data_IF_426520205020
#
_entry.id   IF_426520205020
#
_cell.length_a   1.000
_cell.length_b   1.000
_cell.length_c   1.000
_cell.angle_alpha   90.00
_cell.angle_beta   90.00
_cell.angle_gamma   90.00
#
_symmetry.space_group_name_H-M   'P 1'
#
loop_
_entity.id
_entity.type
_entity.pdbx_description
1 polymer ?
#
# COMPACT_ATOMS: atom_id res chain seq x y z
N UNK A 1 -7.03 2.77 11.99
CA UNK A 1 -5.42 2.56 12.44
C UNK A 1 -5.25 1.23 11.22
N UNK A 2 -4.63 1.47 9.77
CA UNK A 2 -4.43 -0.07 8.98
C UNK A 2 -3.19 -0.81 10.02
N UNK A 3 -3.97 -2.12 10.18
CA UNK A 3 -2.35 -3.40 10.90
C UNK A 3 -2.43 -4.26 9.22
N UNK A 4 -1.39 -4.16 9.15
CA UNK A 4 -0.78 -5.33 7.76
C UNK A 4 0.79 -5.53 7.88
N UNK A 5 0.71 -7.24 7.46
CA UNK A 5 2.24 -7.51 7.37
C UNK A 5 2.65 -7.87 5.76
N UNK A 6 4.05 -7.01 5.86
CA UNK A 6 4.20 -7.09 4.22
C UNK A 6 5.66 -7.88 4.39
N UNK A 7 5.61 -8.72 3.25
CA UNK A 7 6.38 -9.84 3.01
C UNK A 7 7.05 -9.85 1.27
N UNK A 8 7.79 -9.43 1.11
CA UNK A 8 8.96 -9.85 -0.17
C UNK A 8 9.73 -11.11 -0.71
N UNK A 9 8.80 -11.34 -1.73
CA UNK A 9 9.55 -12.58 -2.64
C UNK A 9 10.50 -12.09 -3.74
N UNK A 10 11.11 -13.08 -4.17
CA UNK A 10 12.52 -12.76 -4.82
C UNK A 10 12.34 -12.30 -5.96
N UNK A 11 10.88 -13.07 -7.06
CA UNK A 11 10.13 -13.05 -8.15
C UNK A 11 9.19 -13.40 -7.22
N UNK A 12 8.20 -13.03 -8.86
CA UNK A 12 7.10 -13.56 -9.01
C UNK A 12 6.73 -14.79 -9.09
N UNK A 13 7.04 -15.74 -9.70
CA UNK A 13 6.51 -17.21 -9.65
C UNK A 13 6.97 -17.41 -8.06
N UNK A 14 7.53 -17.16 -7.41
CA UNK A 14 7.65 -17.50 -5.61
C UNK A 14 6.75 -16.87 -5.24
N UNK A 15 6.50 -15.42 -5.41
CA UNK A 15 5.20 -14.53 -4.66
C UNK A 15 3.92 -15.70 -5.31
N UNK A 16 3.59 -15.98 -6.31
CA UNK A 16 2.49 -17.03 -6.57
C UNK A 16 2.23 -18.14 -6.20
N UNK A 17 3.25 -18.73 -5.93
CA UNK A 17 3.43 -20.34 -5.30
C UNK A 17 2.60 -20.37 -4.25
N UNK A 18 2.62 -19.59 -3.38
CA UNK A 18 1.95 -19.07 -1.70
C UNK A 18 0.50 -19.33 -2.35
N UNK A 19 0.00 -18.01 -3.08
CA UNK A 19 -1.52 -18.85 -3.53
C UNK A 19 -2.04 -19.69 -4.11
N UNK A 20 -1.27 -20.94 -4.33
CA UNK A 20 -1.33 -21.91 -4.94
C UNK A 20 -1.11 -23.51 -3.74
N UNK A 21 -0.81 -22.43 -2.93
CA UNK A 21 -0.56 -23.85 -1.48
C UNK A 21 -1.37 -24.13 -1.25
N UNK A 22 -1.47 -25.49 -0.50
CA UNK A 22 -3.16 -26.12 0.02
C UNK A 22 -2.78 -25.22 1.24
N UNK A 23 -2.16 -25.05 2.29
CA UNK A 23 -2.65 -23.78 3.92
C UNK A 23 -2.63 -22.60 3.24
N UNK A 24 -2.49 -22.11 1.61
CA UNK A 24 -3.25 -20.55 1.85
C UNK A 24 -4.72 -20.89 1.47
N UNK A 25 -4.86 -21.76 0.78
CA UNK A 25 -5.99 -22.14 0.11
C UNK A 25 -7.47 -22.68 1.18
N UNK A 26 -6.91 -23.70 2.14
CA UNK A 26 -7.49 -23.92 3.46
C UNK A 26 -8.38 -22.42 4.34
N UNK A 27 -7.59 -21.46 3.80
CA UNK A 27 -7.87 -20.18 4.62
C UNK A 27 -9.09 -19.20 3.38
N UNK A 28 -9.42 -19.61 2.31
CA UNK A 28 -10.06 -19.30 1.68
C UNK A 28 -11.27 -19.81 1.56
N UNK A 29 -12.31 -19.39 1.78
CA UNK A 29 -13.98 -19.34 1.37
C UNK A 29 -14.05 -20.17 0.35
N UNK A 30 -15.45 -20.47 0.14
CA UNK A 30 -15.82 -20.89 -0.96
C UNK A 30 -15.73 -20.28 -2.28
N UNK A 31 -15.48 -19.26 -2.76
CA UNK A 31 -15.27 -18.08 -3.44
C UNK A 31 -14.13 -17.10 -3.16
N UNK A 32 -12.68 -17.54 -3.71
CA UNK A 32 -11.60 -17.19 -3.15
C UNK A 32 -11.18 -15.66 -3.50
N UNK A 33 -11.91 -15.37 -5.24
CA UNK A 33 -11.09 -14.72 -5.51
C UNK A 33 -12.06 -13.12 -5.81
N UNK A 34 -11.62 -12.82 -4.48
CA UNK A 34 -12.37 -11.08 -4.54
C UNK A 34 -12.36 -10.09 -6.18
N UNK A 35 -11.16 -9.75 -6.85
CA UNK A 35 -10.69 -9.21 -7.68
C UNK A 35 -9.76 -9.58 -8.65
N UNK A 36 -10.43 -9.51 -9.95
CA UNK A 36 -8.91 -10.27 -11.00
C UNK A 36 -8.19 -9.19 -10.92
N UNK A 37 -7.28 -9.47 -11.37
CA UNK A 37 -5.57 -8.57 -11.56
C UNK A 37 -5.53 -7.53 -12.26
N UNK A 38 -5.60 -6.51 -11.36
CA UNK A 38 -5.76 -5.48 -12.29
C UNK A 38 -4.81 -4.04 -11.96
N UNK A 39 -4.35 -3.24 -12.51
CA UNK A 39 -3.36 -2.03 -12.33
C UNK A 39 -3.60 -1.46 -11.70
N UNK A 40 -2.59 -0.93 -10.75
CA UNK A 40 -2.76 0.10 -9.92
C UNK A 40 -1.57 1.22 -10.06
N UNK A 41 -1.66 2.34 -10.92
CA UNK A 41 -0.68 3.13 -10.95
C UNK A 41 -0.77 4.15 -9.56
N UNK A 42 0.10 4.37 -9.25
CA UNK A 42 0.35 5.65 -7.95
C UNK A 42 1.10 6.50 -8.07
N UNK A 43 0.61 7.46 -8.11
CA UNK A 43 1.39 9.03 -7.96
C UNK A 43 1.36 9.70 -6.18
N UNK A 44 2.41 9.90 -5.96
CA UNK A 44 3.09 10.68 -4.54
C UNK A 44 3.41 11.64 -4.46
N UNK A 45 2.11 12.91 -3.79
CA UNK A 45 2.91 13.79 -3.68
C UNK A 45 3.50 14.20 -2.46
N UNK A 46 4.42 15.37 -2.62
CA UNK A 46 5.19 16.14 -1.39
C UNK A 46 5.43 17.22 -2.15
N UNK A 47 5.80 18.15 -0.73
CA UNK A 47 6.21 19.47 -1.25
C UNK A 47 7.81 19.26 -1.69
N UNK A 48 8.51 20.40 -2.46
CA UNK A 48 9.63 19.87 -2.55
C UNK A 48 10.83 19.90 -2.16
N UNK A 49 10.46 20.33 -0.51
CA UNK A 49 11.87 20.06 0.48
C UNK A 49 11.61 18.23 1.36
N UNK A 50 10.34 17.62 0.60
CA UNK A 50 9.53 16.40 1.40
C UNK A 50 8.82 16.91 2.90
N UNK A 51 8.30 17.71 3.01
CA UNK A 51 7.52 17.92 4.34
C UNK A 51 6.84 16.96 4.90
N UNK A 52 5.80 16.55 3.72
CA UNK A 52 5.24 15.51 4.43
C UNK A 52 5.81 14.27 4.36
N UNK A 53 6.71 13.85 4.19
CA UNK A 53 7.40 12.61 3.98
C UNK A 53 8.30 12.52 5.70
N UNK A 54 9.20 13.75 5.79
CA UNK A 54 10.01 14.43 6.65
C UNK A 54 8.96 14.41 8.03
N UNK A 55 7.76 14.29 8.16
CA UNK A 55 6.44 14.22 9.26
C UNK A 55 6.29 12.81 9.21
N UNK A 56 6.04 11.88 8.17
CA UNK A 56 6.12 10.77 8.55
C UNK A 56 4.99 10.28 8.04
N UNK A 57 4.35 11.19 6.94
CA UNK A 57 3.29 11.49 5.80
C UNK A 57 3.71 10.80 4.47
N UNK A 58 2.72 10.28 4.02
CA UNK A 58 2.55 10.19 2.44
C UNK A 58 0.81 10.21 2.18
N UNK A 59 1.36 11.34 1.01
CA UNK A 59 -0.27 11.31 -0.01
C UNK A 59 -0.50 10.65 -1.00
N UNK A 60 -0.91 9.40 -1.79
CA UNK A 60 -0.94 8.91 -2.78
C UNK A 60 -2.28 9.12 -3.03
N UNK A 61 -2.20 9.39 -4.93
CA UNK A 61 -3.25 9.55 -5.78
C UNK A 61 -2.96 8.15 -6.36
N UNK A 62 -3.79 7.08 -6.21
CA UNK A 62 -4.17 5.81 -7.28
C UNK A 62 -5.58 5.93 -7.69
N UNK A 63 -5.00 5.70 -8.84
CA UNK A 63 -5.64 5.07 -10.51
C UNK A 63 -5.66 3.71 -10.29
N UNK A 64 -7.42 3.18 -10.23
CA UNK A 64 -7.61 1.55 -10.85
C UNK A 64 -7.66 1.55 -12.41
N UNK A 65 -6.96 0.94 -12.79
CA UNK A 65 -6.87 0.46 -14.20
C UNK A 65 -7.44 -0.80 -14.40
N UNK A 66 -8.53 -1.33 -15.60
CA UNK A 66 -8.72 -2.28 -15.69
C UNK A 66 -9.98 -3.13 -15.12
N UNK A 67 -10.19 -2.30 -13.39
CA UNK A 67 -11.12 -2.85 -12.93
C UNK A 67 -12.89 -2.80 -13.63
N UNK A 68 -14.03 -3.27 -13.15
CA UNK A 68 -14.84 -3.21 -13.54
C UNK A 68 -15.66 -1.61 -13.63
N UNK A 69 -15.16 -0.53 -12.51
CA UNK A 69 -15.02 0.59 -12.85
C UNK A 69 -13.82 1.15 -12.48
N UNK A 70 -13.87 2.33 -13.63
CA UNK A 70 -12.06 3.27 -13.31
C UNK A 70 -12.54 4.85 -12.53
N UNK A 71 -11.72 4.28 -11.94
CA UNK A 71 -11.97 5.49 -10.70
C UNK A 71 -10.78 6.04 -9.99
N UNK A 72 -10.24 7.12 -9.07
CA UNK A 72 -9.21 7.09 -8.12
C UNK A 72 -9.80 7.03 -7.13
N UNK A 73 -8.23 7.07 -5.91
CA UNK A 73 -8.33 6.73 -4.68
C UNK A 73 -7.01 7.90 -4.18
N UNK A 74 -7.84 8.84 -3.36
CA UNK A 74 -6.80 9.55 -2.46
C UNK A 74 -6.56 8.87 -1.15
N UNK A 75 -5.41 8.44 -0.67
CA UNK A 75 -4.82 7.96 0.25
C UNK A 75 -4.00 8.94 1.25
N UNK A 76 -3.95 9.39 2.38
CA UNK A 76 -3.15 9.96 3.22
C UNK A 76 -3.16 9.17 4.41
N UNK A 77 -1.21 8.26 4.42
CA UNK A 77 -1.08 7.79 5.49
C UNK A 77 -0.35 8.47 6.25
N UNK A 78 -0.04 8.46 7.65
CA UNK A 78 0.86 9.25 8.49
C UNK A 78 0.86 8.30 10.20
N UNK A 79 2.38 8.38 9.99
CA UNK A 79 2.69 8.17 12.25
C UNK A 79 2.81 6.61 11.76
N UNK A 80 2.67 6.33 13.02
CA UNK A 80 3.26 4.35 13.16
C UNK A 80 4.41 3.80 13.15
N UNK A 81 4.21 3.00 13.07
CA UNK A 81 5.98 1.96 12.91
C UNK A 81 5.98 0.81 12.14
N UNK A 82 7.11 0.49 11.78
CA UNK A 82 7.90 -1.25 11.27
C UNK A 82 8.52 -1.77 12.12
N UNK A 83 8.20 -2.57 11.95
CA UNK A 83 9.49 -3.94 12.67
C UNK A 83 8.70 -5.07 11.99
N UNK A 84 10.09 -5.64 11.72
CA UNK A 84 9.90 -6.86 11.18
C UNK A 84 8.89 -7.21 9.66
N UNK A 85 8.17 -6.57 9.13
CA UNK A 85 7.26 -6.29 8.00
C UNK A 85 5.99 -5.86 8.98
N UNK A 86 5.65 -5.93 10.04
CA UNK A 86 4.58 -5.61 10.53
C UNK A 86 4.34 -4.21 10.41
N UNK A 87 3.38 -3.18 9.87
CA UNK A 87 3.04 -1.91 9.78
C UNK A 87 1.97 -1.65 10.27
N UNK A 88 1.85 -0.60 10.95
CA UNK A 88 0.85 -0.03 11.76
C UNK A 88 1.06 1.83 11.52
N UNK A 89 -0.46 2.33 10.97
CA UNK A 89 -0.45 3.75 10.43
C UNK A 89 -1.99 4.15 10.38
N UNK A 90 -2.05 5.42 10.59
CA UNK A 90 -3.38 6.03 10.34
C UNK A 90 -3.48 6.30 8.56
N UNK A 91 -4.66 6.22 8.38
CA UNK A 91 -4.90 5.98 6.63
C UNK A 91 -6.39 6.74 7.00
N UNK A 92 -6.55 7.47 5.68
CA UNK A 92 -7.80 8.23 5.20
C UNK A 92 -7.61 8.01 3.75
N UNK A 93 -8.97 7.57 2.94
CA UNK A 93 -9.40 7.14 2.21
C UNK A 93 -10.48 7.46 1.22
N UNK A 94 -10.36 8.73 0.48
CA UNK A 94 -11.43 9.24 -0.54
C UNK A 94 -11.09 8.73 -1.90
N UNK A 95 -12.56 8.09 -2.39
CA UNK A 95 -12.72 7.57 -3.45
C UNK A 95 -13.27 9.05 -4.45
N UNK A 96 -12.92 9.13 -5.69
CA UNK A 96 -12.98 10.29 -6.72
C UNK A 96 -13.08 9.83 -7.89
N UNK A 97 -13.69 10.81 -8.61
CA UNK A 97 -14.21 10.04 -10.59
C UNK A 97 -13.14 10.80 -11.26
N UNK A 98 -11.81 12.11 -10.57
CA UNK A 98 -11.07 12.29 -10.71
C UNK A 98 -9.77 12.22 -10.03
N UNK A 99 -8.53 12.57 -10.74
CA UNK A 99 -6.81 12.55 -10.18
C UNK A 99 -6.59 13.66 -9.80
N UNK A 100 -7.76 14.86 -9.39
CA UNK A 100 -7.41 15.87 -8.63
C UNK A 100 -7.42 16.11 -7.50
N UNK A 101 -6.54 16.14 -6.65
CA UNK A 101 -6.34 16.03 -5.08
C UNK A 101 -6.63 17.33 -4.50
N UNK A 102 -7.04 17.57 -3.77
CA UNK A 102 -6.98 19.22 -3.14
C UNK A 102 -7.19 19.00 -1.62
N UNK A 103 -6.54 19.05 -0.80
CA UNK A 103 -6.22 19.30 0.31
C UNK A 103 -7.64 19.80 1.27
N UNK A 104 -8.31 20.34 0.80
CA UNK A 104 -9.36 20.90 1.68
C UNK A 104 -10.59 20.25 1.26
N UNK A 105 -10.70 19.58 -0.27
CA UNK A 105 -11.84 18.97 -0.34
C UNK A 105 -11.38 17.39 0.43
N UNK A 106 -10.23 16.88 0.38
CA UNK A 106 -10.14 15.97 1.25
C UNK A 106 -10.19 15.97 2.78
N UNK A 107 -10.23 16.30 3.41
CA UNK A 107 -9.98 16.75 4.77
C UNK A 107 -11.34 17.10 5.48
N UNK A 108 -12.37 17.19 4.39
CA UNK A 108 -13.93 17.67 4.59
C UNK A 108 -14.33 16.38 4.35
N UNK A 109 -14.42 15.52 3.29
CA UNK A 109 -14.20 14.10 2.96
C UNK A 109 -14.42 13.16 4.17
N UNK A 110 -12.81 13.10 4.86
CA UNK A 110 -12.24 12.44 5.91
C UNK A 110 -13.45 13.12 7.35
N UNK A 111 -14.11 14.23 7.73
CA UNK A 111 -14.30 14.71 9.13
C UNK A 111 -15.35 13.83 9.58
N UNK A 112 -15.58 12.26 9.11
CA UNK A 112 -16.42 11.47 9.47
C UNK A 112 -15.45 10.14 9.77
N UNK A 113 -14.16 10.34 9.25
CA UNK A 113 -13.83 9.20 9.80
C UNK A 113 -13.19 8.78 11.17
N UNK A 114 -12.92 7.03 11.27
CA UNK A 114 -12.85 6.80 12.49
C UNK A 114 -11.07 6.81 13.00
N UNK A 115 -10.17 7.61 12.28
CA UNK A 115 -8.73 7.62 12.57
C UNK A 115 -8.82 9.37 12.74
N UNK A 116 -8.19 9.35 14.08
CA UNK A 116 -7.69 10.55 14.17
C UNK A 116 -7.97 12.26 13.38
N UNK A 117 -8.75 12.67 13.25
CA UNK A 117 -8.79 14.17 12.16
C UNK A 117 -7.62 15.28 12.45
N UNK A 118 -7.36 15.23 13.72
CA UNK A 118 -6.62 16.28 14.09
C UNK A 118 -4.89 15.82 13.72
N UNK A 119 -4.84 14.58 13.67
CA UNK A 119 -3.47 14.02 12.97
C UNK A 119 -3.48 14.04 11.58
N UNK A 120 -4.63 14.06 10.75
CA UNK A 120 -4.89 14.40 9.53
C UNK A 120 -4.46 15.80 9.47
N UNK A 121 -4.70 17.05 10.29
CA UNK A 121 -4.76 18.46 10.66
C UNK A 121 -2.92 18.85 10.79
N UNK A 122 -2.17 17.38 11.19
CA UNK A 122 -0.77 17.86 11.54
C UNK A 122 0.21 17.52 10.40
N UNK A 123 -0.44 16.57 8.89
CA UNK A 123 -0.06 16.10 8.01
C UNK A 123 0.18 17.86 6.78
N UNK A 124 -1.22 18.02 7.01
CA UNK A 124 -1.06 19.02 6.09
C UNK A 124 -0.64 20.49 6.82
N UNK A 125 0.02 20.67 8.14
CA UNK A 125 -0.05 22.02 8.46
C UNK A 125 1.20 22.63 7.60
N UNK A 126 0.57 24.29 7.67
CA UNK A 126 1.18 25.34 6.89
C UNK A 126 1.85 24.56 5.43
N UNK A 127 0.87 23.84 4.58
CA UNK A 127 1.04 23.73 3.21
C UNK A 127 -0.42 23.57 2.73
N UNK A 128 -0.37 24.29 1.40
CA UNK A 128 -1.29 24.44 0.44
C UNK A 128 -1.46 23.51 -0.48
N UNK A 129 -2.19 23.67 -1.47
CA UNK A 129 -2.24 22.30 -2.91
C UNK A 129 -1.37 22.98 -3.84
N UNK A 130 -1.26 24.48 -3.49
CA UNK A 130 0.32 24.77 -4.80
C UNK A 130 1.58 24.58 -4.23
N UNK A 131 1.50 24.14 -3.10
CA UNK A 131 2.69 23.48 -2.41
C UNK A 131 3.36 21.94 -3.10
N UNK A 132 2.16 21.24 -2.92
CA UNK A 132 2.75 19.62 -3.51
C UNK A 132 2.81 19.92 -5.07
N UNK A 133 3.52 18.81 -4.72
CA UNK A 133 4.41 18.19 -6.82
C UNK A 133 4.55 16.55 -6.57
N UNK A 134 4.33 16.44 -7.37
CA UNK A 134 4.86 14.96 -8.02
C UNK A 134 6.43 14.71 -7.54
N UNK A 135 6.28 14.20 -6.21
CA UNK A 135 7.50 13.35 -5.55
C UNK A 135 8.33 12.04 -6.10
N UNK A 136 7.24 11.29 -6.51
CA UNK A 136 7.24 9.74 -7.25
C UNK A 136 6.31 9.49 -7.57
N UNK A 137 5.95 8.35 -8.47
CA UNK A 137 5.62 7.45 -9.37
C UNK A 137 6.00 5.51 -9.17
N UNK A 138 4.65 4.59 -9.37
CA UNK A 138 5.38 3.57 -9.51
C UNK A 138 3.96 2.84 -10.05
N UNK A 139 3.87 1.63 -10.76
CA UNK A 139 2.74 1.09 -11.17
C UNK A 139 3.30 -0.49 -11.30
N UNK A 140 1.76 -1.00 -11.14
CA UNK A 140 1.61 -2.54 -10.24
C UNK A 140 0.50 -3.20 -10.17
N UNK A 141 0.40 -4.46 -10.85
CA UNK A 141 -0.69 -5.44 -11.22
C UNK A 141 -0.94 -5.81 -9.39
N UNK A 142 -2.22 -5.99 -8.82
CA UNK A 142 -2.67 -5.96 -7.80
C UNK A 142 -3.73 -7.44 -7.91
N UNK A 143 -3.44 -8.84 -7.39
CA UNK A 143 -4.45 -10.00 -6.93
C UNK A 143 -4.86 -9.66 -5.69
N UNK A 144 -6.05 -10.23 -5.51
CA UNK A 144 -6.65 -9.41 -3.80
C UNK A 144 -7.54 -10.85 -3.25
N UNK A 145 -7.36 -11.63 -2.11
CA UNK A 145 -7.97 -12.29 -2.19
C UNK A 145 -8.77 -12.39 -0.53
N UNK A 146 -9.59 -12.43 0.04
CA UNK A 146 -10.01 -12.89 1.56
C UNK A 146 -9.50 -14.36 1.79
N UNK A 147 -9.19 -13.99 3.16
CA UNK A 147 -9.34 -14.91 3.88
C UNK A 147 -9.87 -14.83 5.16
N UNK A 148 -10.05 -16.17 5.51
CA UNK A 148 -10.90 -16.69 6.89
C UNK A 148 -9.71 -17.41 8.36
N UNK A 149 -9.53 -16.93 9.25
CA UNK A 149 -8.86 -17.60 9.99
C UNK A 149 -9.49 -17.01 11.40
N UNK A 150 -9.86 -18.46 12.37
CA UNK A 150 -10.40 -18.07 14.06
C UNK A 150 -11.46 -17.75 13.18
N UNK A 151 -11.69 -16.13 14.23
CA UNK A 151 -12.41 -14.89 13.95
C UNK A 151 -12.22 -13.69 13.20
N UNK A 152 -11.06 -13.63 12.54
CA UNK A 152 -10.26 -12.76 11.74
C UNK A 152 -10.70 -12.73 10.30
N UNK A 153 -10.68 -11.56 9.55
CA UNK A 153 -10.90 -11.20 7.94
C UNK A 153 -9.29 -10.88 7.74
N UNK A 154 -8.59 -11.31 6.92
CA UNK A 154 -8.02 -10.87 6.36
C UNK A 154 -7.76 -10.38 4.96
N UNK A 155 -7.13 -9.65 4.30
CA UNK A 155 -6.96 -9.02 2.93
C UNK A 155 -5.88 -9.57 2.58
N UNK A 156 -5.48 -10.57 1.44
CA UNK A 156 -4.33 -10.82 1.39
C UNK A 156 -4.04 -10.22 -0.72
N UNK A 157 -2.90 -9.66 -0.25
CA UNK A 157 -2.94 -8.74 -2.22
C UNK A 157 -1.64 -9.09 -2.40
N UNK A 158 -1.44 -9.77 -3.65
CA UNK A 158 -0.49 -10.27 -3.88
C UNK A 158 0.19 -8.76 -5.41
N UNK A 159 1.07 -8.40 -4.74
CA UNK A 159 1.71 -7.36 -6.03
C UNK A 159 2.33 -7.59 -6.37
N UNK A 160 2.56 -7.43 -8.17
CA UNK A 160 3.78 -8.03 -9.12
C UNK A 160 3.47 -6.39 -10.39
N UNK A 161 5.10 -6.12 -10.31
CA UNK A 161 5.36 -4.80 -11.18
C UNK A 161 6.75 -4.31 -11.06
N UNK A 162 7.24 -2.86 -11.41
CA UNK A 162 8.42 -2.84 -11.86
C UNK A 162 8.60 -1.39 -11.32
N UNK A 163 9.16 -0.98 -10.57
CA UNK A 163 9.53 0.39 -10.04
C UNK A 163 10.61 0.69 -10.84
N UNK A 164 10.60 2.10 -11.65
CA UNK A 164 11.62 2.38 -12.75
C UNK A 164 11.89 3.88 -12.45
N UNK A 165 13.43 4.36 -11.88
CA UNK A 165 13.36 5.70 -12.18
C UNK A 165 13.04 6.38 -13.11
N UNK A 166 13.36 7.95 -12.87
CA UNK A 166 12.66 8.77 -14.26
C UNK A 166 13.44 8.56 -15.63
N UNK A 167 14.34 8.01 -15.90
CA UNK A 167 15.02 7.81 -17.40
C UNK A 167 15.16 5.96 -17.35
N UNK A 168 14.85 5.24 -16.49
CA UNK A 168 14.64 4.10 -16.65
C UNK A 168 15.87 3.15 -16.49
N UNK A 169 16.87 4.33 -16.72
CA UNK A 169 18.35 3.11 -16.05
C UNK A 169 18.39 2.03 -14.94
N UNK A 170 17.39 2.54 -14.16
CA UNK A 170 17.29 1.66 -12.82
C UNK A 170 16.03 0.87 -12.93
N UNK A 171 15.94 -0.22 -12.57
CA UNK A 171 14.36 -0.94 -11.97
C UNK A 171 14.90 -1.68 -10.27
N UNK A 172 13.60 -1.80 -9.87
CA UNK A 172 13.78 -2.41 -8.87
C UNK A 172 11.95 -3.14 -8.93
N UNK A 173 12.27 -4.09 -8.72
CA UNK A 173 10.95 -5.59 -8.76
C UNK A 173 9.59 -5.19 -7.37
N UNK A 174 8.74 -5.32 -7.68
CA UNK A 174 7.72 -4.92 -7.02
C UNK A 174 6.87 -6.60 -6.88
N UNK A 175 7.30 -7.28 -5.94
CA UNK A 175 7.00 -8.88 -5.49
C UNK A 175 6.51 -9.24 -4.21
N UNK A 176 5.42 -8.66 -4.05
CA UNK A 176 5.18 -8.26 -2.44
C UNK A 176 3.85 -9.03 -2.30
N UNK A 177 3.99 -9.83 -0.85
CA UNK A 177 2.66 -10.09 -0.43
C UNK A 177 2.25 -9.25 0.56
N UNK A 178 1.27 -8.47 0.74
CA UNK A 178 0.44 -7.88 2.01
C UNK A 178 -0.92 -8.05 2.20
N UNK A 179 -0.45 -8.60 3.51
CA UNK A 179 -1.36 -9.18 4.38
C UNK A 179 -2.09 -7.86 5.54
N UNK A 180 -3.08 -7.30 4.92
CA UNK A 180 -4.12 -6.73 6.16
C UNK A 180 -4.94 -7.19 6.30
N UNK A 181 -5.38 -7.08 8.36
CA UNK A 181 -6.24 -7.01 9.01
C UNK A 181 -7.26 -6.35 8.95
N UNK A 182 -8.40 -7.06 8.04
CA UNK A 182 -9.77 -6.02 8.40
C UNK A 182 -10.62 -6.38 9.43
N UNK A 183 -10.38 -7.30 9.93
CA UNK A 183 -11.62 -7.33 11.62
C UNK A 183 -10.72 -8.80 12.25
N UNK A 184 -10.28 -8.72 13.24
CA UNK A 184 -10.37 -9.69 14.39
C UNK A 184 -8.58 -9.11 15.34
N UNK A 185 -8.19 -10.64 15.49
CA UNK A 185 -6.70 -10.02 16.32
C UNK A 185 -5.67 -9.90 15.46
N UNK A 186 -4.46 -9.76 16.07
CA UNK A 186 -3.06 -9.05 15.18
C UNK A 186 -1.97 -10.64 15.21
N UNK A 187 -2.53 -10.78 16.12
CA UNK A 187 -1.86 -12.55 16.24
C UNK A 187 -2.44 -13.12 15.57
N UNK A 188 -3.36 -13.23 15.13
CA UNK A 188 -4.28 -14.30 13.79
C UNK A 188 -3.22 -14.27 12.46
N UNK A 189 -2.87 -12.72 12.53
CA UNK A 189 -2.27 -12.09 11.37
C UNK A 189 -0.97 -12.27 11.39
N UNK A 190 -0.37 -12.53 12.19
CA UNK A 190 1.19 -13.03 12.56
C UNK A 190 0.98 -14.82 12.10
N UNK A 191 -0.12 -15.66 12.49
CA UNK A 191 -0.16 -16.59 12.55
C UNK A 191 -0.17 -17.00 11.04
N UNK A 192 -1.47 -16.72 10.19
CA UNK A 192 -1.36 -16.82 9.01
C UNK A 192 -0.35 -16.51 7.98
N UNK A 193 0.27 -15.01 8.22
CA UNK A 193 1.68 -14.40 7.86
C UNK A 193 2.56 -16.29 8.09
N UNK A 194 2.89 -16.12 9.07
CA UNK A 194 3.64 -17.98 9.39
C UNK A 194 3.32 -19.37 8.59
N UNK A 195 2.01 -19.24 8.45
CA UNK A 195 1.23 -20.60 7.89
C UNK A 195 1.57 -20.61 6.11
N UNK A 196 1.23 -19.16 5.82
CA UNK A 196 1.21 -19.58 4.40
C UNK A 196 2.48 -19.67 3.55
N UNK A 197 3.13 -18.97 4.32
CA UNK A 197 4.44 -18.98 4.04
C UNK A 197 5.66 -19.56 4.35
N UNK A 198 5.43 -20.51 4.67
CA UNK A 198 5.98 -21.75 5.54
C UNK A 198 6.60 -22.51 4.41
N UNK A 199 7.89 -22.89 4.43
CA UNK A 199 9.00 -23.03 3.25
C UNK A 199 8.99 -22.42 2.27
N UNK A 200 8.37 -20.65 2.11
CA UNK A 200 8.47 -19.97 1.30
C UNK A 200 9.46 -19.34 1.25
N UNK A 201 10.09 -18.82 -0.13
CA UNK A 201 11.58 -18.11 -0.17
C UNK A 201 11.00 -16.32 0.19
N UNK A 202 10.55 -15.68 0.99
CA UNK A 202 10.36 -14.23 1.42
C UNK A 202 10.85 -13.94 2.63
N UNK A 203 11.04 -12.84 2.89
CA UNK A 203 11.51 -11.68 3.86
C UNK A 203 10.17 -10.72 4.11
N UNK A 204 10.16 -10.19 5.49
CA UNK A 204 9.71 -9.11 5.97
C UNK A 204 10.53 -8.16 5.01
N UNK A 205 9.37 -7.17 4.59
CA UNK A 205 9.82 -5.74 4.41
C UNK A 205 8.94 -4.62 5.00
N UNK A 206 10.10 -3.61 5.60
CA UNK A 206 9.92 -2.50 6.40
C UNK A 206 9.89 -1.40 5.48
N UNK A 207 10.55 -1.21 4.33
CA UNK A 207 10.04 -0.52 3.38
C UNK A 207 9.33 -0.79 2.19
N UNK A 208 8.51 0.51 3.03
CA UNK A 208 7.34 0.44 1.62
C UNK A 208 7.67 1.28 -0.09
N UNK A 209 6.76 0.50 -0.38
CA UNK A 209 6.59 0.36 -2.14
C UNK A 209 6.97 2.05 -2.17
N UNK A 210 6.29 2.84 -1.41
CA UNK A 210 6.73 4.45 -1.62
C UNK A 210 7.53 5.13 -1.10
N UNK A 211 8.48 4.42 -0.24
CA UNK A 211 9.87 4.83 0.38
C UNK A 211 10.89 4.00 -1.06
N UNK A 212 10.66 2.93 -1.02
CA UNK A 212 11.43 2.63 -2.02
C UNK A 212 11.58 3.19 -3.65
N UNK A 213 10.49 3.79 -4.04
CA UNK A 213 10.49 4.89 -5.25
C UNK A 213 10.84 6.03 -5.32
N UNK A 214 10.51 6.29 -4.00
CA UNK A 214 11.14 7.86 -3.51
C UNK A 214 12.53 8.15 -3.65
N UNK A 215 13.03 6.61 -2.97
CA UNK A 215 14.69 6.55 -3.00
C UNK A 215 15.16 6.40 -4.47
N UNK A 216 14.51 6.08 -5.01
CA UNK A 216 15.20 5.53 -6.71
C UNK A 216 15.08 7.18 -7.11
N UNK A 217 13.95 7.70 -7.04
CA UNK A 217 13.99 9.21 -7.39
C UNK A 217 14.52 10.34 -7.26
N UNK A 218 14.83 9.88 -5.86
CA UNK A 218 16.06 11.20 -5.42
C UNK A 218 17.32 10.89 -5.56
N UNK A 219 17.65 9.74 -5.82
CA UNK A 219 19.01 8.97 -6.60
C UNK A 219 19.14 9.62 -7.97
N UNK A 220 18.51 10.15 -8.14
CA UNK A 220 18.46 10.90 -9.96
C UNK A 220 18.64 12.48 -9.59
N UNK A 221 17.82 13.05 -8.77
CA UNK A 221 18.09 14.67 -8.12
C UNK A 221 19.26 15.19 -8.17
N UNK A 222 20.15 14.00 -7.73
CA UNK A 222 21.54 14.58 -6.91
C UNK A 222 22.28 14.39 -8.13
N UNK A 223 22.01 13.82 -9.29
CA UNK A 223 23.35 13.94 -10.40
C UNK A 223 22.89 15.21 -10.96
#
# INVERSE_FOLDING_TARGET
METEVKLGFKDKESLYKVALSEDFRKLCPDNPVIHEPFLLENTYLDTEDLTITNRGGAIRIRHYSGASEDFYEFTVKYGGGTSKGLHRRFEWNVKSNDGKFSIEAFKNACSASNDPYDLLNEVFKDITDDDLKVACFNAFNRTVYELSYNNSSIEACFDSGVIKNFDGSKTDEICELELELIKGDIADLDEVAALITAGADCAPLDKTKYMRTLNMALGDRKR
#
